data_IF_773744624020
#
_entry.id   IF_773744624020
#
_cell.length_a   1.000
_cell.length_b   1.000
_cell.length_c   1.000
_cell.angle_alpha   90.00
_cell.angle_beta   90.00
_cell.angle_gamma   90.00
#
_symmetry.space_group_name_H-M   'P 1'
#
loop_
_entity.id
_entity.type
_entity.pdbx_description
1 polymer ?
#
# COMPACT_ATOMS: atom_id res chain seq x y z
N UNK A 1 0.59 -38.86 2.82
CA UNK A 1 0.10 -37.79 2.02
C UNK A 1 -0.67 -36.37 2.97
N UNK A 2 0.31 -36.17 3.45
CA UNK A 2 0.29 -34.85 4.75
C UNK A 2 1.34 -33.92 4.92
N UNK A 3 2.38 -33.57 3.97
CA UNK A 3 3.59 -32.69 3.96
C UNK A 3 3.35 -31.42 3.24
N UNK A 4 2.03 -30.79 2.93
CA UNK A 4 2.23 -29.83 2.10
C UNK A 4 0.97 -29.09 2.60
N UNK A 5 1.36 -28.52 3.86
CA UNK A 5 0.11 -27.46 4.19
C UNK A 5 1.17 -26.34 5.33
N UNK A 6 1.29 -25.54 4.65
CA UNK A 6 1.93 -23.94 4.60
C UNK A 6 3.39 -24.20 4.65
N UNK A 7 4.54 -23.80 3.95
CA UNK A 7 5.53 -23.83 4.26
C UNK A 7 5.75 -22.86 6.00
N UNK A 8 6.47 -23.16 7.12
CA UNK A 8 6.47 -22.57 8.21
C UNK A 8 7.87 -21.77 8.28
N UNK A 9 7.96 -21.07 7.25
CA UNK A 9 9.45 -20.60 6.75
C UNK A 9 9.19 -19.33 6.45
N UNK A 10 7.85 -18.63 6.57
CA UNK A 10 7.76 -17.22 6.27
C UNK A 10 8.23 -16.47 4.69
N UNK A 11 8.55 -17.61 3.61
CA UNK A 11 9.34 -17.73 2.34
C UNK A 11 8.45 -16.81 1.88
N UNK A 12 6.45 -16.94 1.87
CA UNK A 12 5.87 -16.45 1.12
C UNK A 12 4.62 -15.14 2.53
N UNK A 13 5.65 -14.52 2.91
CA UNK A 13 5.19 -13.59 3.86
C UNK A 13 6.18 -12.41 4.36
N UNK A 14 6.23 -11.81 3.53
CA UNK A 14 7.03 -10.23 4.02
C UNK A 14 7.52 -10.04 5.54
N UNK A 15 8.29 -10.14 6.33
CA UNK A 15 8.20 -9.99 7.64
C UNK A 15 9.02 -8.72 8.21
N UNK A 16 10.03 -8.06 7.47
CA UNK A 16 10.49 -7.19 7.21
C UNK A 16 10.07 -5.51 8.24
N UNK A 17 9.10 -5.85 8.29
CA UNK A 17 7.85 -4.69 9.00
C UNK A 17 8.37 -5.07 10.62
N UNK A 18 7.90 -6.50 11.01
CA UNK A 18 8.27 -7.26 12.29
C UNK A 18 9.54 -6.59 12.72
N UNK A 19 10.90 -6.84 12.06
CA UNK A 19 12.28 -6.30 12.45
C UNK A 19 12.23 -5.06 13.48
N UNK A 20 11.19 -4.07 13.57
CA UNK A 20 11.34 -2.68 14.09
C UNK A 20 10.19 -3.57 15.37
N UNK A 21 9.41 -4.28 15.14
CA UNK A 21 8.47 -4.61 16.73
C UNK A 21 9.85 -5.41 17.16
N UNK A 22 10.77 -5.74 16.56
CA UNK A 22 11.66 -7.16 16.96
C UNK A 22 12.90 -6.06 17.97
N UNK A 23 12.86 -5.21 17.30
CA UNK A 23 14.04 -3.78 17.89
C UNK A 23 13.35 -2.93 19.26
N UNK A 24 11.92 -3.13 19.01
CA UNK A 24 11.07 -2.25 20.38
C UNK A 24 11.03 -3.34 21.34
N UNK A 25 11.25 -4.68 21.44
CA UNK A 25 11.37 -5.83 21.77
C UNK A 25 12.02 -5.84 22.81
N UNK A 26 13.19 -5.92 22.28
CA UNK A 26 15.00 -5.21 22.61
C UNK A 26 14.91 -4.63 23.97
N UNK A 27 14.41 -3.61 24.13
CA UNK A 27 14.02 -2.18 24.78
C UNK A 27 13.10 -2.49 25.60
N UNK A 28 11.76 -3.27 25.39
CA UNK A 28 10.51 -3.23 26.02
C UNK A 28 10.47 -4.76 26.59
N UNK A 29 10.71 -4.89 27.57
CA UNK A 29 10.38 -6.48 28.13
C UNK A 29 8.97 -7.36 28.01
N UNK A 30 8.01 -6.19 27.92
CA UNK A 30 6.66 -6.87 28.04
C UNK A 30 6.10 -5.97 26.58
N UNK A 31 5.57 -7.41 26.56
CA UNK A 31 4.92 -7.79 24.75
C UNK A 31 3.46 -6.74 24.33
N UNK A 32 2.65 -7.05 25.48
CA UNK A 32 1.73 -5.75 24.83
C UNK A 32 2.39 -4.23 24.83
N UNK A 33 3.07 -3.99 25.94
CA UNK A 33 3.45 -2.62 25.57
C UNK A 33 4.31 -2.72 24.31
N UNK A 34 5.03 -2.88 24.11
CA UNK A 34 5.76 -3.31 22.74
C UNK A 34 4.94 -3.35 21.32
N UNK A 35 3.86 -4.14 21.69
CA UNK A 35 2.71 -3.74 20.79
C UNK A 35 2.05 -2.87 20.41
N UNK A 36 1.79 -1.84 21.44
CA UNK A 36 1.09 -0.49 21.12
C UNK A 36 2.06 0.45 20.78
N UNK A 37 3.30 0.25 21.51
CA UNK A 37 4.27 0.76 21.24
C UNK A 37 5.01 0.76 19.25
N UNK A 38 4.72 -0.42 18.47
CA UNK A 38 4.75 -0.85 17.69
C UNK A 38 3.75 -0.46 16.57
N UNK A 39 2.51 -0.31 17.40
CA UNK A 39 1.23 0.51 16.40
C UNK A 39 1.43 2.26 16.24
N UNK A 40 1.94 2.53 17.57
CA UNK A 40 2.33 3.95 17.52
C UNK A 40 3.03 4.50 16.96
N UNK A 41 4.56 3.44 16.69
CA UNK A 41 5.48 3.90 15.59
C UNK A 41 4.68 3.97 14.15
N UNK A 42 3.95 3.01 13.98
CA UNK A 42 3.40 2.63 12.46
C UNK A 42 2.30 4.00 11.84
N UNK A 43 1.51 4.49 13.13
CA UNK A 43 0.56 5.28 13.28
C UNK A 43 1.73 6.71 12.63
N UNK A 44 2.85 7.07 13.49
CA UNK A 44 3.59 8.45 12.89
C UNK A 44 4.89 8.43 11.88
N UNK A 45 4.81 6.94 11.59
CA UNK A 45 5.76 6.91 10.26
C UNK A 45 4.70 7.43 8.83
N UNK A 46 3.23 6.33 9.13
CA UNK A 46 2.26 6.96 8.39
C UNK A 46 1.65 8.78 7.93
N UNK A 47 1.80 9.18 9.13
CA UNK A 47 1.76 10.56 9.17
C UNK A 47 2.82 11.08 8.35
N UNK A 48 3.84 10.69 9.07
CA UNK A 48 5.60 11.63 8.38
C UNK A 48 5.28 11.16 6.57
N UNK A 49 5.24 9.91 6.55
CA UNK A 49 4.73 9.50 4.94
C UNK A 49 3.75 10.33 3.84
N UNK A 50 2.61 10.22 4.99
CA UNK A 50 1.25 11.09 4.08
C UNK A 50 1.73 12.25 4.05
N UNK A 51 2.23 12.87 5.09
CA UNK A 51 2.46 14.34 5.27
C UNK A 51 3.88 14.98 3.85
N UNK A 52 5.05 13.68 3.90
CA UNK A 52 5.84 14.16 2.75
C UNK A 52 5.29 13.98 1.46
N UNK A 53 4.33 13.26 0.72
CA UNK A 53 3.57 13.01 -0.17
C UNK A 53 2.86 14.04 -0.47
N UNK A 54 2.15 14.43 0.33
CA UNK A 54 1.09 15.94 0.31
C UNK A 54 2.19 16.79 0.13
N UNK A 55 2.96 17.09 0.82
CA UNK A 55 3.97 18.52 0.65
C UNK A 55 4.28 18.66 -0.27
N UNK A 56 5.05 17.53 -1.54
CA UNK A 56 5.05 17.71 -2.56
C UNK A 56 4.06 17.90 -3.44
N UNK A 57 2.91 17.37 -3.18
CA UNK A 57 1.56 17.30 -4.25
C UNK A 57 1.26 18.97 -4.18
N UNK A 58 1.40 19.54 -2.78
CA UNK A 58 0.60 20.14 -2.93
C UNK A 58 1.77 22.03 -2.69
N UNK A 59 2.62 21.76 -3.59
CA UNK A 59 3.49 22.87 -3.58
C UNK A 59 3.94 23.07 -2.60
N UNK A 60 4.59 22.93 -1.19
CA UNK A 60 4.94 23.16 -0.20
C UNK A 60 3.89 23.99 0.71
N UNK A 61 2.23 23.30 0.53
CA UNK A 61 1.44 24.25 1.34
C UNK A 61 1.17 23.20 2.87
N UNK A 62 2.06 23.61 3.90
CA UNK A 62 1.66 22.90 5.12
C UNK A 62 0.74 22.60 6.02
N UNK A 63 -0.27 23.35 5.56
CA UNK A 63 -1.34 23.15 6.13
C UNK A 63 -2.24 22.82 5.10
N UNK A 64 -2.48 22.06 4.14
CA UNK A 64 -3.03 21.37 3.28
C UNK A 64 -2.38 19.75 3.67
N UNK A 65 -0.92 19.73 3.72
CA UNK A 65 -0.36 18.30 3.98
C UNK A 65 -0.62 17.73 5.05
N UNK A 66 -0.36 18.79 6.11
CA UNK A 66 -1.55 17.97 7.50
C UNK A 66 -2.91 17.79 7.31
N UNK A 67 -3.51 18.22 6.56
CA UNK A 67 -4.85 18.08 6.63
C UNK A 67 -5.25 16.60 5.61
N UNK A 68 -4.31 16.03 4.60
CA UNK A 68 -4.00 14.99 4.04
C UNK A 68 -3.87 14.19 4.75
N UNK A 69 -2.44 14.23 5.89
CA UNK A 69 -1.74 13.07 6.25
C UNK A 69 -2.93 12.64 7.51
N UNK A 70 -3.38 13.21 8.16
CA UNK A 70 -5.03 13.06 9.20
C UNK A 70 -5.61 12.54 8.00
N UNK A 71 -6.61 13.24 7.80
CA UNK A 71 -7.77 12.57 6.20
C UNK A 71 -7.26 11.12 6.11
N UNK A 72 -6.19 10.85 5.67
CA UNK A 72 -5.98 9.45 5.07
C UNK A 72 -5.53 8.69 6.01
N UNK A 73 -4.89 8.79 6.95
CA UNK A 73 -4.35 7.92 8.48
C UNK A 73 -5.46 7.39 9.33
N UNK A 74 -6.54 8.30 9.01
CA UNK A 74 -8.07 8.34 9.95
C UNK A 74 -9.07 7.65 8.83
N UNK A 75 -8.72 7.81 7.89
CA UNK A 75 -9.66 6.97 6.93
C UNK A 75 -10.64 5.82 7.71
N UNK A 76 -11.13 5.42 7.37
CA UNK A 76 -12.28 4.37 8.00
C UNK A 76 -11.40 2.57 7.59
N UNK A 77 -10.86 2.41 6.08
CA UNK A 77 -9.99 1.51 5.98
C UNK A 77 -8.79 1.70 6.10
N UNK A 78 -8.08 2.80 6.41
CA UNK A 78 -6.81 2.59 7.09
C UNK A 78 -7.11 2.48 8.49
N UNK A 79 -7.93 2.64 9.17
CA UNK A 79 -8.42 2.25 10.70
C UNK A 79 -8.40 1.04 11.13
N UNK A 80 -9.31 0.34 9.97
CA UNK A 80 -9.97 -0.82 9.84
C UNK A 80 -8.38 -1.73 9.96
N UNK A 81 -7.82 -1.68 8.89
CA UNK A 81 -6.57 -2.69 8.96
C UNK A 81 -6.02 -2.86 10.11
N UNK A 82 -5.40 -1.29 11.14
CA UNK A 82 -4.82 -1.44 11.94
C UNK A 82 -5.24 -1.76 13.26
N UNK A 83 -6.17 -1.58 13.34
CA UNK A 83 -7.26 -1.94 14.97
C UNK A 83 -8.76 -2.63 14.51
N UNK A 84 -9.25 -2.84 13.05
CA UNK A 84 -10.39 -3.84 13.56
C UNK A 84 -10.30 -5.34 13.10
N UNK A 85 -9.38 -5.20 11.83
CA UNK A 85 -8.87 -6.73 11.56
C UNK A 85 -7.44 -6.75 12.01
N UNK A 86 -6.64 -5.94 12.26
CA UNK A 86 -5.78 -5.75 12.74
C UNK A 86 -3.98 -6.77 11.75
N UNK A 87 -4.46 -6.39 10.32
CA UNK A 87 -3.64 -7.20 9.68
C UNK A 87 -2.56 -6.24 9.55
N UNK A 88 -1.45 -6.42 10.23
CA UNK A 88 -0.12 -5.67 10.42
C UNK A 88 0.73 -6.07 9.21
N UNK A 89 0.52 -6.58 8.31
CA UNK A 89 1.08 -6.73 6.58
C UNK A 89 0.93 -5.55 5.69
N UNK A 90 -0.55 -5.68 5.67
CA UNK A 90 -1.55 -4.43 4.64
C UNK A 90 -1.22 -2.96 5.42
N UNK A 91 -1.28 -3.18 6.75
CA UNK A 91 -1.31 -1.59 7.67
C UNK A 91 -0.10 -1.05 7.59
N UNK A 92 1.04 -2.19 7.54
CA UNK A 92 2.45 -1.27 6.86
C UNK A 92 2.82 -0.63 5.84
N UNK A 93 1.71 -1.74 4.77
CA UNK A 93 2.56 -1.44 3.11
C UNK A 93 1.36 -0.09 2.99
N UNK A 94 0.38 -0.02 3.46
CA UNK A 94 -0.46 1.22 3.26
C UNK A 94 0.30 2.78 4.31
N UNK A 95 1.29 3.03 4.75
CA UNK A 95 1.98 3.65 5.14
C UNK A 95 2.90 4.03 3.56
N UNK A 96 3.32 3.39 2.48
CA UNK A 96 3.88 3.29 1.47
C UNK A 96 3.26 3.88 0.44
N UNK A 97 1.79 3.38 0.41
CA UNK A 97 0.89 4.09 -0.86
C UNK A 97 1.25 5.42 -1.27
N UNK A 98 0.87 6.57 -0.35
CA UNK A 98 1.30 7.86 -0.25
C UNK A 98 2.61 7.98 -1.38
N UNK A 99 3.50 7.08 -0.86
CA UNK A 99 4.88 7.43 -1.46
C UNK A 99 5.21 6.75 -2.82
N UNK A 100 4.14 6.04 -3.37
CA UNK A 100 4.32 5.05 -4.42
C UNK A 100 3.37 6.35 -5.36
N UNK A 101 2.07 6.89 -4.91
CA UNK A 101 1.13 7.34 -5.94
C UNK A 101 2.12 8.74 -6.25
N UNK A 102 2.49 9.37 -5.08
CA UNK A 102 3.48 10.94 -5.22
C UNK A 102 4.74 10.43 -6.16
N UNK A 103 5.21 9.55 -6.18
CA UNK A 103 6.44 9.14 -6.82
C UNK A 103 6.06 9.21 -8.31
N UNK A 104 4.55 8.12 -8.82
CA UNK A 104 4.03 8.41 -9.88
C UNK A 104 3.62 9.67 -10.68
N UNK A 105 3.04 10.19 -9.84
CA UNK A 105 2.27 12.32 -9.99
C UNK A 105 4.03 12.38 -10.46
N UNK A 106 5.25 12.47 -9.91
CA UNK A 106 6.44 13.46 -10.56
C UNK A 106 6.89 13.07 -11.88
N UNK A 107 6.67 11.71 -12.11
CA UNK A 107 7.25 11.34 -13.60
C UNK A 107 6.11 12.09 -14.68
N UNK A 108 4.71 11.66 -14.02
CA UNK A 108 3.77 11.82 -15.33
C UNK A 108 3.01 13.21 -14.91
N UNK A 109 3.29 14.08 -14.22
CA UNK A 109 2.82 14.98 -13.73
C UNK A 109 3.61 16.58 -13.81
N UNK A 110 4.54 16.07 -12.87
CA UNK A 110 5.63 16.96 -13.04
C UNK A 110 6.70 17.25 -13.81
N UNK A 111 6.77 16.12 -14.61
CA UNK A 111 8.21 15.80 -15.47
C UNK A 111 9.68 15.75 -14.15
N UNK A 112 9.38 15.43 -13.31
CA UNK A 112 10.41 15.96 -12.30
C UNK A 112 10.73 13.85 -12.18
N UNK A 113 11.66 13.45 -13.46
CA UNK A 113 11.75 11.96 -13.35
C UNK A 113 12.81 11.38 -12.49
N UNK A 114 13.72 11.86 -12.13
CA UNK A 114 15.04 11.70 -11.32
C UNK A 114 14.59 11.17 -10.00
N UNK A 115 13.47 12.27 -9.40
CA UNK A 115 13.20 11.73 -8.10
C UNK A 115 11.49 11.51 -7.93
N UNK A 116 10.72 11.23 -8.88
CA UNK A 116 9.73 10.66 -9.46
C UNK A 116 10.30 8.95 -9.40
N UNK A 117 11.29 9.00 -9.85
CA UNK A 117 11.66 7.47 -10.14
C UNK A 117 12.08 6.86 -8.97
N UNK A 118 13.20 7.64 -8.08
CA UNK A 118 13.55 7.28 -7.23
C UNK A 118 12.52 6.56 -6.00
N UNK A 119 11.66 7.80 -5.97
CA UNK A 119 10.75 8.29 -5.10
C UNK A 119 9.47 6.67 -5.48
N UNK A 120 9.33 6.18 -6.56
CA UNK A 120 8.58 5.09 -7.21
C UNK A 120 8.89 3.56 -6.41
N UNK A 121 10.14 3.68 -7.17
CA UNK A 121 10.86 2.67 -6.41
C UNK A 121 11.04 2.31 -5.10
N UNK A 122 11.55 3.08 -4.34
CA UNK A 122 10.96 2.85 -3.13
C UNK A 122 10.27 2.92 -2.17
N UNK A 123 8.70 3.13 -2.86
CA UNK A 123 7.98 3.12 -2.31
C UNK A 123 7.33 1.87 -2.78
N UNK A 124 7.32 1.05 -3.80
CA UNK A 124 6.85 0.11 -4.58
C UNK A 124 7.62 -1.76 -3.55
N UNK A 125 8.64 -1.14 -3.41
CA UNK A 125 9.66 -1.82 -2.28
C UNK A 125 9.69 -1.46 -1.42
N UNK A 126 8.97 -0.69 -0.48
CA UNK A 126 8.87 -1.25 1.10
C UNK A 126 7.40 -1.59 1.17
N UNK A 127 6.08 -1.83 0.06
CA UNK A 127 5.29 -2.06 0.07
C UNK A 127 5.39 -3.57 0.31
N UNK A 128 5.70 -3.93 -0.89
CA UNK A 128 6.59 -5.39 -0.83
C UNK A 128 6.86 -5.67 0.04
N UNK A 129 7.77 -5.19 1.06
CA UNK A 129 8.64 -5.57 2.13
C UNK A 129 7.74 -5.68 3.50
N UNK A 130 6.49 -4.85 3.07
CA UNK A 130 5.05 -5.18 4.19
C UNK A 130 4.29 -6.62 3.69
N UNK A 131 4.13 -6.26 2.88
CA UNK A 131 2.68 -7.01 1.90
C UNK A 131 2.54 -7.04 0.28
N UNK A 132 3.02 -8.48 -0.24
CA UNK A 132 2.93 -8.78 -1.64
C UNK A 132 2.00 -8.54 -2.05
N UNK A 133 0.53 -8.70 -1.69
CA UNK A 133 -0.57 -8.24 -2.29
C UNK A 133 -0.91 -7.26 -2.79
N UNK A 134 -0.43 -6.45 -1.55
CA UNK A 134 -1.07 -4.78 -1.54
C UNK A 134 -0.11 -4.27 -2.77
N UNK A 135 1.09 -4.72 -2.83
CA UNK A 135 2.87 -4.01 -3.87
C UNK A 135 1.89 -4.50 -5.31
N UNK A 136 1.00 -5.81 -5.14
CA UNK A 136 0.48 -6.18 -6.61
C UNK A 136 -0.70 -5.16 -7.48
N UNK A 137 -1.37 -4.97 -5.85
CA UNK A 137 -2.80 -4.35 -6.07
C UNK A 137 -1.96 -2.71 -6.49
N UNK A 138 -1.42 -1.88 -6.10
CA UNK A 138 -0.96 -0.89 -5.98
C UNK A 138 -0.20 -0.62 -7.62
N UNK A 139 0.31 -1.73 -7.84
CA UNK A 139 1.56 -1.99 -9.31
C UNK A 139 0.22 -1.93 -10.48
N UNK A 140 -0.59 -2.96 -10.45
CA UNK A 140 -2.04 -2.94 -11.26
C UNK A 140 -2.74 -1.61 -11.49
N UNK A 141 -2.98 -1.09 -10.38
CA UNK A 141 -3.88 0.13 -10.25
C UNK A 141 -2.99 1.18 -10.79
N UNK A 142 -1.36 1.32 -10.56
CA UNK A 142 -0.79 2.35 -11.78
C UNK A 142 -0.50 2.47 -13.21
N UNK A 143 -1.03 0.63 -13.80
CA UNK A 143 -0.84 0.35 -14.72
C UNK A 143 -2.40 0.94 -15.63
N UNK A 144 -3.71 0.40 -14.77
CA UNK A 144 -4.76 1.25 -15.25
C UNK A 144 -5.07 3.07 -15.25
N UNK A 145 -4.34 3.39 -13.87
CA UNK A 145 -4.25 4.48 -14.34
C UNK A 145 -3.55 5.51 -15.20
N UNK A 146 -2.08 4.52 -16.06
CA UNK A 146 -1.41 5.04 -16.83
C UNK A 146 -2.21 4.65 -17.79
N UNK A 147 -2.86 3.69 -18.09
CA UNK A 147 -3.43 3.17 -19.16
C UNK A 147 -4.51 4.36 -19.67
N UNK A 148 -5.48 4.81 -18.70
CA UNK A 148 -6.02 6.20 -18.94
C UNK A 148 -5.08 7.39 -19.78
N UNK A 149 -3.93 7.70 -18.65
CA UNK A 149 -3.17 8.84 -18.85
C UNK A 149 -2.64 8.58 -20.71
N UNK A 150 -2.66 7.45 -20.76
CA UNK A 150 -2.08 7.53 -22.80
C UNK A 150 -3.13 7.78 -23.33
N UNK A 151 -4.33 8.10 -23.44
CA UNK A 151 -5.09 8.45 -24.03
C UNK A 151 -5.68 9.73 -24.04
N UNK A 152 -5.14 10.61 -22.90
CA UNK A 152 -4.82 11.97 -23.55
C UNK A 152 -3.73 12.37 -24.36
N UNK A 153 -3.98 13.62 -24.79
CA UNK A 153 -3.20 13.85 -26.00
C UNK A 153 -1.56 14.68 -25.33
N UNK A 154 -0.77 13.72 -25.11
CA UNK A 154 0.66 14.19 -24.25
C UNK A 154 2.15 14.30 -25.10
N UNK A 155 2.66 15.06 -24.73
CA UNK A 155 4.14 15.34 -25.74
C UNK A 155 5.59 14.22 -25.18
N UNK A 156 5.47 13.76 -24.13
CA UNK A 156 6.53 13.44 -23.42
C UNK A 156 6.75 11.84 -22.88
N UNK A 157 5.87 11.39 -23.37
CA UNK A 157 5.59 9.59 -23.14
C UNK A 157 6.39 8.55 -23.12
N UNK A 158 7.32 8.83 -23.74
CA UNK A 158 8.82 8.17 -23.98
C UNK A 158 9.36 8.69 -23.17
N UNK A 159 9.63 9.82 -22.47
CA UNK A 159 10.39 10.29 -21.03
C UNK A 159 9.73 9.41 -20.16
N UNK A 160 8.36 9.56 -19.82
CA UNK A 160 7.65 8.46 -18.96
C UNK A 160 7.73 7.37 -18.49
N UNK A 161 7.56 6.96 -19.87
CA UNK A 161 7.90 5.30 -19.77
C UNK A 161 9.32 4.90 -19.50
N UNK A 162 10.27 5.42 -20.34
CA UNK A 162 11.52 5.18 -19.83
C UNK A 162 11.81 5.28 -18.14
N UNK A 163 11.58 6.20 -17.16
CA UNK A 163 11.27 6.30 -15.93
C UNK A 163 10.41 5.42 -15.32
N UNK A 164 9.07 4.73 -15.77
CA UNK A 164 8.61 4.13 -15.31
C UNK A 164 9.21 2.75 -15.70
N UNK A 165 10.01 2.54 -16.32
CA UNK A 165 10.72 1.27 -16.63
C UNK A 165 11.84 1.02 -15.69
N UNK A 166 12.47 2.04 -15.51
CA UNK A 166 13.67 2.46 -14.45
C UNK A 166 13.36 2.08 -13.23
N UNK A 167 11.99 2.57 -13.32
CA UNK A 167 11.65 2.56 -11.83
C UNK A 167 11.18 1.13 -11.16
N UNK A 168 10.92 0.37 -12.42
CA UNK A 168 10.23 -0.98 -11.92
C UNK A 168 12.03 -1.91 -12.06
N UNK A 169 12.80 -1.93 -12.87
CA UNK A 169 13.82 -2.21 -12.88
C UNK A 169 14.63 -1.76 -11.57
N UNK A 170 14.82 -0.87 -10.90
CA UNK A 170 14.81 0.01 -9.12
C UNK A 170 14.24 -1.37 -8.04
N UNK A 171 12.91 -1.69 -8.61
CA UNK A 171 12.18 -1.69 -7.59
C UNK A 171 12.36 -3.36 -7.61
N UNK A 172 12.72 -4.21 -8.48
CA UNK A 172 12.68 -5.40 -9.08
C UNK A 172 14.02 -5.66 -7.75
N UNK A 173 15.34 -4.64 -8.39
CA UNK A 173 16.53 -5.04 -7.84
C UNK A 173 16.62 -4.93 -6.36
N UNK A 174 16.12 -3.89 -5.50
CA UNK A 174 15.62 -3.63 -4.27
C UNK A 174 14.83 -4.61 -3.40
N UNK A 175 13.82 -5.23 -4.21
CA UNK A 175 13.17 -6.52 -3.93
C UNK A 175 13.86 -7.40 -3.74
N UNK A 176 15.18 -7.77 -4.42
CA UNK A 176 15.38 -9.05 -4.82
C UNK A 176 15.48 -10.24 -3.35
N UNK A 177 15.86 -9.80 -2.74
CA UNK A 177 15.32 -10.41 -0.87
C UNK A 177 14.20 -11.23 -0.90
N UNK A 178 13.03 -10.12 -1.44
CA UNK A 178 11.95 -11.21 -1.00
C UNK A 178 11.70 -11.88 -2.41
N UNK A 179 11.91 -11.09 -3.20
CA UNK A 179 11.13 -11.84 -4.75
C UNK A 179 12.25 -13.57 -4.62
N UNK A 180 13.31 -13.12 -4.85
CA UNK A 180 14.23 -14.86 -5.02
C UNK A 180 13.70 -15.82 -4.18
N UNK A 181 13.46 -15.90 -2.89
CA UNK A 181 12.83 -16.94 -2.32
C UNK A 181 11.10 -17.17 -2.64
N UNK A 182 10.31 -16.12 -3.26
CA UNK A 182 9.37 -16.03 -3.86
C UNK A 182 8.99 -16.78 -4.65
N UNK A 183 10.16 -16.56 -5.66
CA UNK A 183 10.12 -17.03 -7.19
C UNK A 183 10.62 -18.68 -6.80
N UNK A 184 11.06 -19.23 -5.68
CA UNK A 184 11.81 -20.56 -5.48
C UNK A 184 10.33 -21.29 -5.11
N UNK A 185 9.63 -20.60 -3.89
CA UNK A 185 8.30 -20.60 -3.43
C UNK A 185 7.19 -21.48 -4.61
N UNK A 186 7.30 -19.93 -5.59
CA UNK A 186 6.32 -20.97 -6.68
C UNK A 186 6.54 -22.22 -7.23
N UNK A 187 7.99 -22.08 -7.67
CA UNK A 187 8.42 -23.06 -8.39
C UNK A 187 7.86 -25.25 -7.51
N UNK A 188 8.05 -24.83 -6.64
CA UNK A 188 7.09 -25.70 -5.46
C UNK A 188 6.09 -26.23 -5.76
N UNK A 189 5.21 -27.38 -5.88
CA UNK A 189 4.17 -27.47 -6.12
C UNK A 189 3.15 -27.71 -4.30
N UNK A 190 2.86 -26.49 -4.60
CA UNK A 190 2.11 -26.08 -2.64
C UNK A 190 0.49 -25.91 -3.38
N UNK A 191 0.28 -26.69 -2.16
CA UNK A 191 -1.26 -26.73 -2.53
C UNK A 191 -2.20 -25.15 -2.33
N UNK A 192 -2.88 -24.90 -3.26
CA UNK A 192 -3.26 -23.57 -3.36
C UNK A 192 -4.99 -23.55 -2.75
N UNK A 193 -5.32 -22.57 -2.00
CA UNK A 193 -6.93 -22.91 -1.90
C UNK A 193 -7.90 -22.72 -3.22
N UNK A 194 -8.67 -23.38 -3.33
CA UNK A 194 -9.66 -23.95 -4.29
C UNK A 194 -10.35 -22.65 -4.50
N UNK A 195 -10.86 -22.11 -5.59
CA UNK A 195 -11.49 -21.33 -6.32
C UNK A 195 -12.86 -21.33 -5.60
N UNK A 196 -13.01 -22.30 -4.38
CA UNK A 196 -14.69 -22.36 -3.97
C UNK A 196 -14.89 -21.09 -2.48
N UNK A 197 -13.70 -20.28 -2.54
CA UNK A 197 -13.44 -19.23 -1.58
C UNK A 197 -14.12 -18.20 -2.11
N UNK A 198 -14.44 -17.86 -3.57
CA UNK A 198 -14.73 -16.85 -4.18
C UNK A 198 -16.38 -16.17 -4.19
N UNK A 199 -16.58 -17.53 -3.92
CA UNK A 199 -18.59 -17.50 -4.01
C UNK A 199 -18.92 -17.13 -2.66
N UNK A 200 -18.05 -17.37 -1.56
CA UNK A 200 -18.64 -16.66 -0.25
C UNK A 200 -18.24 -15.16 -0.25
N UNK A 201 -17.81 -14.64 -1.06
CA UNK A 201 -17.72 -12.98 -0.94
C UNK A 201 -18.45 -12.31 -1.78
N UNK A 202 -20.28 -11.91 -1.12
CA UNK A 202 -21.18 -11.47 -2.08
C UNK A 202 -21.05 -9.68 -1.90
N UNK A 203 -20.06 -8.88 -2.79
CA UNK A 203 -19.34 -8.05 -2.64
C UNK A 203 -20.58 -7.29 -3.83
N UNK A 204 -20.84 -5.83 -4.13
CA UNK A 204 -21.53 -5.34 -5.10
C UNK A 204 -20.78 -3.85 -5.02
N UNK A 205 -21.16 -3.22 -6.00
CA UNK A 205 -20.73 -1.46 -5.87
C UNK A 205 -21.85 -0.68 -4.75
N UNK A 206 -23.01 -1.12 -5.26
CA UNK A 206 -24.14 -0.66 -4.45
C UNK A 206 -23.75 -0.84 -2.83
N UNK A 207 -23.53 -2.62 -2.66
CA UNK A 207 -23.25 -2.61 -0.98
C UNK A 207 -21.82 -2.14 -0.69
N UNK A 208 -20.83 -1.69 -1.30
CA UNK A 208 -19.83 -1.29 -0.54
C UNK A 208 -19.82 0.62 -0.53
N UNK A 209 -20.89 1.04 -1.19
CA UNK A 209 -20.70 2.28 -1.16
C UNK A 209 -21.82 2.26 0.01
N UNK A 210 -22.94 1.68 0.33
CA UNK A 210 -23.65 1.85 1.60
C UNK A 210 -22.78 1.87 2.72
N UNK A 211 -22.10 0.08 2.56
CA UNK A 211 -21.23 0.35 3.82
C UNK A 211 -20.14 1.44 4.07
N UNK A 212 -19.52 1.94 3.00
CA UNK A 212 -19.12 3.38 3.14
C UNK A 212 -19.64 4.48 3.82
N UNK A 213 -20.98 4.89 3.51
CA UNK A 213 -22.32 5.44 4.63
C UNK A 213 -21.98 5.21 6.13
N UNK A 214 -21.99 3.56 6.31
CA UNK A 214 -22.09 3.95 7.99
C UNK A 214 -19.98 3.67 8.87
N UNK A 215 -19.82 4.08 7.83
CA UNK A 215 -18.12 4.88 8.40
C UNK A 215 -17.60 4.17 9.64
N UNK A 216 -18.06 2.66 9.87
CA UNK A 216 -17.43 1.84 10.88
C UNK A 216 -16.16 1.19 10.45
N UNK A 217 -15.71 0.84 11.53
CA UNK A 217 -14.21 -0.38 11.82
C UNK A 217 -14.71 -1.16 12.34
N UNK A 218 -15.81 -2.14 12.49
CA UNK A 218 -15.94 -2.91 12.58
C UNK A 218 -15.86 -4.89 11.66
N UNK A 219 -15.79 -5.82 12.13
CA UNK A 219 -15.73 -7.09 11.53
C UNK A 219 -17.23 -6.94 10.19
N UNK A 220 -16.66 -7.56 8.97
CA UNK A 220 -17.66 -7.67 8.47
C UNK A 220 -18.30 -5.80 7.41
N UNK A 221 -17.64 -4.87 8.13
CA UNK A 221 -17.86 -3.61 7.39
C UNK A 221 -17.06 -2.87 6.10
N UNK A 222 -16.47 -4.04 4.97
CA UNK A 222 -15.47 -3.33 3.96
C UNK A 222 -16.06 -2.05 3.85
N UNK A 223 -15.05 -0.89 4.31
CA UNK A 223 -15.66 0.66 3.77
C UNK A 223 -14.27 1.15 4.23
N UNK A 224 -14.97 2.46 2.70
CA UNK A 224 -13.57 3.89 2.87
C UNK A 224 -13.76 4.49 3.83
N UNK A 225 -14.86 4.67 4.14
CA UNK A 225 -15.49 5.75 4.94
C UNK A 225 -15.82 7.19 4.08
N UNK A 226 -16.87 7.83 4.67
CA UNK A 226 -17.63 8.75 3.96
C UNK A 226 -16.78 9.69 3.46
N UNK A 227 -16.07 10.30 4.18
CA UNK A 227 -15.00 11.52 4.30
C UNK A 227 -14.20 10.92 1.77
N UNK A 228 -13.61 9.98 2.37
CA UNK A 228 -13.19 9.83 1.05
C UNK A 228 -13.98 8.75 0.16
N UNK A 229 -15.10 8.64 0.22
CA UNK A 229 -16.45 8.44 -0.47
C UNK A 229 -16.22 9.95 -1.36
N UNK A 230 -16.94 10.76 -0.61
CA UNK A 230 -17.08 12.10 -0.86
C UNK A 230 -15.87 12.54 -1.70
N UNK A 231 -14.66 11.87 -1.60
CA UNK A 231 -13.52 12.62 -2.53
C UNK A 231 -13.10 12.08 -3.28
N UNK A 232 -13.52 11.02 -3.77
CA UNK A 232 -13.50 9.96 -4.50
C UNK A 232 -14.30 10.64 -5.84
N UNK A 233 -15.93 11.02 -5.29
CA UNK A 233 -16.79 11.68 -6.14
C UNK A 233 -16.50 12.92 -6.87
N UNK A 234 -16.15 13.64 -6.04
CA UNK A 234 -15.55 14.99 -6.36
C UNK A 234 -14.10 15.49 -7.27
N UNK A 235 -13.56 13.87 -7.09
CA UNK A 235 -12.44 13.70 -7.68
C UNK A 235 -12.44 13.39 -9.42
N UNK A 236 -13.52 12.71 -9.66
CA UNK A 236 -14.10 12.50 -10.62
C UNK A 236 -14.81 13.99 -11.31
N UNK A 237 -15.19 14.91 -10.84
CA UNK A 237 -15.53 15.92 -11.69
C UNK A 237 -14.46 17.29 -11.94
N UNK A 238 -13.16 16.75 -11.57
CA UNK A 238 -11.99 17.85 -11.76
C UNK A 238 -10.99 17.21 -12.71
#
# INVERSE_FOLDING_TARGET
>A
MLLAIGIATGQGYPSINLIIYGLIRLILVKPVISYYSYIMVEQFLGLIVAFYAGWIFFKGSKKRSLIFAVILRTSTYVMYNDFGRADIGEAWALIFVPLVLIGYYLITARRDYTRGVLILSLGLSLELYSHILSAVITILFLMGVYGFHLLSDRTNIIAELKSLIISAILFVLESLIILVPLIDLLREHIATPGSSLWSIYNYTPVKLVKLSLSNSIGIDSENIGIILLILTFIGIFF
#
